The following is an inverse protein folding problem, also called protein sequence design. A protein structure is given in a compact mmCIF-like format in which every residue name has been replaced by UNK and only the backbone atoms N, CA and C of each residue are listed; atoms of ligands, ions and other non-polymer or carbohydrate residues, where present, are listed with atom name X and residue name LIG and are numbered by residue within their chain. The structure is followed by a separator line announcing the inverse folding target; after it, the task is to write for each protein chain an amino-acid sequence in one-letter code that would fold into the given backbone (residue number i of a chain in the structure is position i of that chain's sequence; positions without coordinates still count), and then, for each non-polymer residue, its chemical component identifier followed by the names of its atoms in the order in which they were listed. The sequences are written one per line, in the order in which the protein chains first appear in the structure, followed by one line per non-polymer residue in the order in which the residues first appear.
data_IF_600975382119
#
_entry.id   IF_600975382119
#
_cell.length_a   1.000
_cell.length_b   1.000
_cell.length_c   1.000
_cell.angle_alpha   90.00
_cell.angle_beta   90.00
_cell.angle_gamma   90.00
#
_symmetry.space_group_name_H-M   'P 1'
#
loop_
_entity.id
_entity.type
_entity.pdbx_description
1 polymer ?
#
# COMPACT_ATOMS: atom_id res chain seq x y z
N UNK A 1 -14.88 10.84 -1.58
CA UNK A 1 -13.50 11.25 -1.35
C UNK A 1 -13.79 12.24 0.03
N UNK A 2 -14.75 13.14 0.31
CA UNK A 2 -15.14 13.77 1.62
C UNK A 2 -15.25 12.57 2.46
N UNK A 3 -16.25 11.72 2.38
CA UNK A 3 -16.75 10.73 3.45
C UNK A 3 -15.54 9.93 4.49
N UNK A 4 -14.90 9.33 3.52
CA UNK A 4 -13.47 8.57 3.98
C UNK A 4 -12.69 10.03 4.29
N UNK A 5 -12.32 10.86 4.59
CA UNK A 5 -11.60 11.90 4.81
C UNK A 5 -12.07 11.79 6.47
N UNK A 6 -13.87 12.20 7.03
CA UNK A 6 -14.60 12.37 7.71
C UNK A 6 -14.12 10.90 8.86
N UNK A 7 -14.32 9.50 8.69
CA UNK A 7 -14.70 8.51 8.74
C UNK A 7 -13.39 8.15 9.47
N UNK A 8 -12.22 8.67 8.84
CA UNK A 8 -11.02 8.20 9.47
C UNK A 8 -10.14 9.39 10.40
N UNK A 9 -10.99 10.56 10.43
CA UNK A 9 -10.74 11.55 11.58
C UNK A 9 -11.73 11.63 12.85
N UNK A 10 -12.98 10.46 12.93
CA UNK A 10 -13.75 10.41 13.96
C UNK A 10 -13.07 9.19 14.29
N UNK A 11 -12.34 8.14 13.56
CA UNK A 11 -11.66 6.91 14.60
C UNK A 11 -10.26 7.59 15.31
N UNK A 12 -9.96 8.59 14.94
CA UNK A 12 -8.48 9.12 15.44
C UNK A 12 -8.88 9.80 16.41
N UNK A 13 -10.43 10.44 16.11
CA UNK A 13 -10.83 10.86 17.82
C UNK A 13 -11.45 10.04 18.49
N UNK A 14 -12.19 9.21 18.15
CA UNK A 14 -12.34 7.57 19.37
C UNK A 14 -10.65 7.21 19.81
N UNK A 15 -10.24 7.28 19.30
CA UNK A 15 -8.95 6.18 19.95
C UNK A 15 -7.97 7.30 20.90
N UNK A 16 -8.52 8.55 20.81
CA UNK A 16 -7.71 9.81 21.50
C UNK A 16 -8.69 9.88 22.76
N UNK A 17 -9.84 9.87 22.71
CA UNK A 17 -10.72 9.74 23.91
C UNK A 17 -10.47 8.97 24.77
N UNK A 18 -9.57 7.17 24.72
CA UNK A 18 -9.59 6.31 25.05
C UNK A 18 -7.91 6.76 25.40
N UNK A 19 -7.89 7.85 25.51
CA UNK A 19 -6.44 8.46 26.46
C UNK A 19 -5.00 7.37 25.61
N UNK A 20 -5.53 7.23 24.18
CA UNK A 20 -3.95 6.86 23.59
C UNK A 20 -3.30 8.27 22.68
N UNK A 21 -2.23 8.27 23.71
CA UNK A 21 -1.41 9.25 23.10
C UNK A 21 -1.00 9.03 21.39
N UNK A 22 -1.33 10.46 20.72
CA UNK A 22 -0.85 10.61 19.17
C UNK A 22 -0.02 9.90 18.78
N UNK A 23 1.42 9.26 19.50
CA UNK A 23 2.50 8.62 18.55
C UNK A 23 1.79 6.91 18.37
N UNK A 24 1.01 6.57 19.41
CA UNK A 24 0.29 5.07 19.67
C UNK A 24 -0.36 5.07 18.37
N UNK A 25 -1.14 5.75 18.19
CA UNK A 25 -1.98 5.94 16.73
C UNK A 25 -1.67 6.38 15.48
N UNK A 26 -0.42 6.98 15.83
CA UNK A 26 0.55 6.83 14.39
C UNK A 26 1.52 5.33 14.18
N UNK A 27 1.85 4.79 15.37
CA UNK A 27 2.51 3.85 15.14
C UNK A 27 1.10 2.61 14.77
N UNK A 28 0.10 2.80 15.11
CA UNK A 28 -1.13 1.69 14.76
C UNK A 28 -0.90 1.74 13.28
N UNK A 29 -1.28 3.09 12.80
CA UNK A 29 -1.83 3.45 11.37
C UNK A 29 -0.48 2.87 10.60
N UNK A 30 0.74 2.82 10.84
CA UNK A 30 1.91 2.35 9.84
C UNK A 30 1.74 1.18 10.02
N UNK A 31 1.38 0.28 11.02
CA UNK A 31 1.42 -1.28 10.97
C UNK A 31 0.68 -1.48 10.09
N UNK A 32 -1.34 -0.89 10.51
CA UNK A 32 -1.72 -1.36 9.23
C UNK A 32 -1.37 -1.09 8.02
N UNK A 33 -0.75 0.12 7.37
CA UNK A 33 -0.23 0.82 5.76
C UNK A 33 0.09 -0.97 5.61
N UNK A 34 1.42 -0.74 6.43
CA UNK A 34 2.46 -2.15 6.43
C UNK A 34 1.95 -3.38 5.69
N UNK A 35 0.84 -3.80 6.11
CA UNK A 35 -0.11 -4.69 6.52
C UNK A 35 -0.78 -4.47 4.90
N UNK A 36 -1.09 -3.69 4.91
CA UNK A 36 -2.18 -3.35 3.61
C UNK A 36 -0.84 -3.39 2.21
N UNK A 37 0.16 -2.59 2.50
CA UNK A 37 1.25 -2.68 1.29
C UNK A 37 1.66 -4.07 1.10
N UNK A 38 2.01 -5.00 2.32
CA UNK A 38 3.00 -6.40 1.94
C UNK A 38 1.70 -7.14 1.13
N UNK A 39 0.65 -7.12 1.91
CA UNK A 39 -0.59 -7.93 1.24
C UNK A 39 -0.45 -7.42 -0.90
N UNK A 40 -0.72 -6.16 -0.57
CA UNK A 40 -0.67 -5.46 -2.08
C UNK A 40 0.14 -6.14 -3.11
N UNK A 41 1.74 -6.16 -2.34
CA UNK A 41 2.71 -6.52 -3.36
C UNK A 41 2.60 -8.05 -3.37
N UNK A 42 2.21 -8.86 -2.59
CA UNK A 42 2.47 -10.27 -2.77
C UNK A 42 1.06 -10.59 -3.80
N UNK A 43 -0.13 -10.10 -3.48
CA UNK A 43 -1.29 -10.11 -4.37
C UNK A 43 -0.76 -9.61 -6.62
N UNK A 44 -0.13 -8.66 -6.33
CA UNK A 44 0.22 -7.88 -7.46
C UNK A 44 1.27 -8.57 -7.91
N UNK A 45 2.21 -9.50 -7.80
CA UNK A 45 3.52 -10.64 -8.01
C UNK A 45 2.56 -11.80 -8.68
N UNK A 46 1.39 -12.23 -7.83
CA UNK A 46 0.83 -13.63 -8.13
C UNK A 46 -0.14 -12.94 -9.75
N UNK A 47 -0.57 -12.11 -9.64
CA UNK A 47 -1.53 -11.83 -10.70
C UNK A 47 -0.47 -11.25 -11.55
N UNK A 48 0.60 -10.65 -12.01
CA UNK A 48 1.70 -10.12 -12.23
C UNK A 48 2.40 -11.65 -13.09
N UNK A 49 2.63 -12.41 -12.58
CA UNK A 49 3.16 -13.75 -12.99
C UNK A 49 1.62 -14.29 -13.70
N UNK A 50 0.52 -14.89 -13.26
CA UNK A 50 0.02 -15.29 -13.50
C UNK A 50 -0.82 -14.71 -15.44
N UNK A 51 -1.09 -13.51 -15.06
CA UNK A 51 -0.79 -12.17 -16.61
C UNK A 51 0.21 -12.74 -17.59
N UNK A 52 1.22 -12.48 -16.96
CA UNK A 52 2.68 -13.19 -18.18
C UNK A 52 2.65 -14.34 -18.47
N UNK A 53 2.31 -15.18 -17.61
CA UNK A 53 2.43 -17.36 -18.04
C UNK A 53 0.65 -17.25 -18.87
N UNK A 54 -0.13 -16.39 -18.74
CA UNK A 54 -1.60 -16.51 -19.84
C UNK A 54 -0.55 -15.96 -21.76
N UNK A 55 -0.23 -14.52 -21.20
CA UNK A 55 -0.04 -13.75 -22.42
C UNK A 55 1.41 -14.92 -23.32
N UNK A 56 2.11 -15.17 -23.08
CA UNK A 56 3.34 -16.35 -23.05
C UNK A 56 2.36 -17.56 -23.61
N UNK A 57 1.35 -18.35 -23.02
CA UNK A 57 0.80 -18.90 -24.27
C UNK A 57 0.29 -18.76 -24.75
N UNK A 58 -0.72 -17.94 -25.10
CA UNK A 58 -1.79 -16.84 -26.05
C UNK A 58 -0.89 -17.20 -27.49
N UNK A 59 0.74 -16.18 -27.40
CA UNK A 59 1.56 -16.03 -28.47
C UNK A 59 2.17 -17.21 -28.81
N UNK A 60 2.68 -18.34 -27.66
CA UNK A 60 3.23 -19.30 -28.31
C UNK A 60 1.90 -19.75 -29.41
N UNK A 61 0.83 -19.78 -29.23
CA UNK A 61 -0.03 -20.42 -30.30
C UNK A 61 -0.36 -19.88 -31.32
N UNK A 62 -0.23 -18.42 -31.51
CA UNK A 62 0.06 -17.09 -32.92
C UNK A 62 1.52 -17.44 -33.25
N UNK A 63 2.12 -18.18 -32.78
CA UNK A 63 3.60 -17.79 -33.41
C UNK A 63 4.08 -18.97 -33.93
N UNK A 64 3.74 -20.11 -33.54
CA UNK A 64 3.83 -21.73 -33.59
C UNK A 64 5.73 -22.05 -33.09
N UNK A 65 5.98 -20.90 -32.53
CA UNK A 65 7.64 -20.93 -32.09
C UNK A 65 7.42 -21.43 -30.70
N UNK A 66 8.35 -22.50 -30.18
CA UNK A 66 8.07 -22.80 -29.03
C UNK A 66 9.14 -21.55 -27.88
N UNK A 67 7.85 -20.89 -27.72
CA UNK A 67 8.44 -19.57 -26.29
C UNK A 67 8.87 -20.25 -25.17
N UNK A 68 10.14 -20.08 -24.56
CA UNK A 68 10.77 -20.96 -23.36
C UNK A 68 10.37 -19.71 -22.56
N UNK A 69 9.30 -19.90 -21.56
CA UNK A 69 9.00 -19.35 -20.28
C UNK A 69 10.47 -19.18 -19.72
N UNK A 70 10.81 -18.10 -19.56
CA UNK A 70 12.47 -18.13 -18.81
C UNK A 70 11.82 -16.90 -17.74
N UNK A 71 11.33 -17.39 -16.26
CA UNK A 71 11.51 -16.84 -15.12
C UNK A 71 12.57 -15.87 -14.83
N UNK A 72 12.94 -14.45 -15.10
CA UNK A 72 13.93 -14.06 -14.42
C UNK A 72 13.53 -13.72 -13.00
N UNK A 73 13.97 -14.21 -12.12
CA UNK A 73 13.61 -14.73 -10.77
C UNK A 73 14.27 -13.37 -10.45
N UNK A 74 15.70 -12.67 -10.79
CA UNK A 74 16.23 -11.51 -10.66
C UNK A 74 15.20 -10.15 -10.71
N UNK A 75 14.75 -10.33 -11.96
CA UNK A 75 13.52 -9.19 -12.42
C UNK A 75 12.59 -8.60 -11.27
N UNK A 76 11.79 -10.02 -11.10
CA UNK A 76 11.06 -10.00 -9.91
C UNK A 76 11.34 -9.80 -8.42
N UNK A 77 12.39 -9.64 -7.94
CA UNK A 77 12.82 -8.91 -7.10
C UNK A 77 13.06 -7.97 -7.29
N UNK A 78 14.22 -7.42 -8.19
CA UNK A 78 14.08 -6.45 -7.67
C UNK A 78 12.70 -5.46 -8.29
N UNK A 79 11.99 -5.86 -8.89
CA UNK A 79 10.47 -4.95 -8.62
C UNK A 79 10.05 -4.52 -7.78
N UNK A 80 10.03 -6.01 -7.11
CA UNK A 80 9.29 -6.03 -5.94
C UNK A 80 10.03 -5.19 -4.62
N UNK A 81 11.40 -4.90 -4.43
CA UNK A 81 12.26 -4.46 -3.88
C UNK A 81 11.84 -2.80 -3.96
N UNK A 82 11.43 -2.64 -5.42
CA UNK A 82 11.34 -1.45 -5.71
C UNK A 82 10.08 -0.63 -5.29
N UNK A 83 9.15 -1.48 -5.82
CA UNK A 83 7.55 -1.71 -5.10
C UNK A 83 7.39 -1.39 -3.19
N UNK A 84 8.22 -2.02 -2.69
CA UNK A 84 7.80 -1.86 -1.27
C UNK A 84 8.55 -0.89 -0.67
N UNK A 85 9.73 -0.42 -1.56
CA UNK A 85 10.63 0.67 -1.49
C UNK A 85 9.44 2.01 -1.48
N UNK A 86 9.23 2.21 -2.26
CA UNK A 86 7.92 3.15 -3.13
C UNK A 86 6.73 3.32 -1.92
N UNK A 87 6.34 2.27 -1.77
CA UNK A 87 5.15 2.35 -1.59
C UNK A 87 5.12 2.51 0.23
N UNK A 88 6.16 2.11 0.53
CA UNK A 88 7.08 2.60 2.53
C UNK A 88 7.29 3.94 2.11
N UNK A 89 8.18 4.63 1.60
CA UNK A 89 8.64 6.09 1.35
C UNK A 89 7.33 6.58 1.25
N UNK A 90 5.99 6.51 0.74
CA UNK A 90 4.78 6.90 0.01
C UNK A 90 3.91 7.12 1.52
N UNK A 91 3.37 5.66 1.89
CA UNK A 91 3.20 5.64 3.36
C UNK A 91 3.85 6.70 4.78
N UNK A 92 4.90 6.33 4.73
CA UNK A 92 6.10 7.29 5.55
C UNK A 92 5.89 9.26 5.35
N UNK A 93 6.08 9.33 4.09
CA UNK A 93 6.03 10.74 3.35
C UNK A 93 4.36 11.08 4.02
N UNK A 94 3.37 10.45 3.72
CA UNK A 94 1.81 10.55 4.13
C UNK A 94 1.71 10.99 5.73
N UNK A 95 2.49 9.84 6.21
CA UNK A 95 2.16 10.04 8.20
C UNK A 95 3.22 11.42 8.39
N UNK A 96 4.33 11.34 7.95
CA UNK A 96 4.85 13.09 8.66
C UNK A 96 4.37 14.21 8.16
N UNK A 97 3.85 13.93 7.13
CA UNK A 97 2.74 15.71 6.54
C UNK A 97 1.66 15.58 7.64
N UNK A 98 1.04 14.43 7.77
CA UNK A 98 -0.18 14.36 8.73
C UNK A 98 -0.04 14.47 10.31
N UNK A 99 1.29 14.18 10.40
CA UNK A 99 1.82 14.92 12.01
C UNK A 99 2.02 16.16 11.99
N UNK A 100 2.30 17.11 10.66
CA UNK A 100 2.64 18.25 10.57
C UNK A 100 0.99 19.12 10.34
N UNK A 101 -0.06 18.72 9.81
CA UNK A 101 -1.46 18.91 10.14
C UNK A 101 -1.79 18.79 11.49
N UNK A 102 -2.10 19.74 12.62
CA UNK A 102 -2.58 19.29 13.82
C UNK A 102 -3.57 18.80 13.88
N UNK A 103 -3.89 17.55 14.25
CA UNK A 103 -5.04 16.98 14.60
C UNK A 103 -6.12 17.66 15.52
N UNK A 104 -5.76 18.90 15.92
CA UNK A 104 -5.97 20.05 16.95
C UNK A 104 -6.94 20.80 15.80
N UNK A 105 -6.36 21.27 14.83
CA UNK A 105 -7.28 22.35 13.68
C UNK A 105 -8.06 21.95 13.26
N UNK A 106 -8.46 19.99 13.54
CA UNK A 106 -9.57 19.48 12.82
C UNK A 106 -10.91 19.50 13.72
N UNK A 107 -10.57 19.00 15.04
CA UNK A 107 -11.09 19.48 16.25
C UNK A 107 -11.87 20.95 15.93
N UNK A 108 -11.34 21.91 16.28
CA UNK A 108 -11.92 23.40 16.20
C UNK A 108 -12.43 23.67 14.93
N UNK A 109 -12.80 23.31 13.75
CA UNK A 109 -13.63 23.30 13.02
C UNK A 109 -14.95 22.48 12.97
N UNK A 110 -14.71 21.49 13.70
CA UNK A 110 -16.17 20.69 14.45
C UNK A 110 -16.89 21.47 15.27
N UNK A 111 -16.28 22.21 16.10
CA UNK A 111 -17.19 22.92 17.10
C UNK A 111 -16.97 23.92 16.96
#
# INVERSE_FOLDING_TARGET
MYAIMLERKFEIGILCSMGMKSRNVRNMFLIESMIILFAAGIMGTIIGTYTAYLLETNMGLITEMPIIFSLPLDTIFRVFIISISVGFLGTYLILIRLSHQSIMEIFRQTF
#
